data_IF_946370182960
#
_entry.id   IF_946370182960
#
_cell.length_a   1.000
_cell.length_b   1.000
_cell.length_c   1.000
_cell.angle_alpha   90.00
_cell.angle_beta   90.00
_cell.angle_gamma   90.00
#
_symmetry.space_group_name_H-M   'P 1'
#
loop_
_entity.id
_entity.type
_entity.pdbx_description
1 polymer ?
#
# COMPACT_ATOMS: atom_id res chain seq x y z
N UNK A 1 -18.03 1.93 -5.57
CA UNK A 1 -19.05 2.38 -5.80
C UNK A 1 -19.39 2.11 -7.13
N UNK A 2 -19.14 2.51 -8.39
CA UNK A 2 -20.13 2.14 -9.79
C UNK A 2 -20.83 0.62 -9.53
N UNK A 3 -19.99 -0.56 -9.32
CA UNK A 3 -20.49 -1.65 -9.26
C UNK A 3 -22.15 -1.44 -8.07
N UNK A 4 -22.17 -1.03 -7.13
CA UNK A 4 -23.69 -0.59 -6.26
C UNK A 4 -24.24 -0.04 -6.49
N UNK A 5 -23.71 1.72 -7.53
CA UNK A 5 -24.92 2.27 -8.34
C UNK A 5 -25.64 1.11 -9.24
N UNK A 6 -24.75 0.84 -9.95
CA UNK A 6 -25.53 -0.21 -11.27
C UNK A 6 -26.53 -0.96 -10.39
N UNK A 7 -26.29 -1.55 -9.36
CA UNK A 7 -26.91 -2.49 -8.73
C UNK A 7 -28.03 -2.16 -8.04
N UNK A 8 -28.62 -0.55 -7.74
CA UNK A 8 -29.75 0.27 -7.52
C UNK A 8 -29.41 0.65 -5.96
N UNK A 9 -27.78 0.53 -5.44
CA UNK A 9 -27.76 0.98 -3.96
C UNK A 9 -28.03 2.80 -3.65
N UNK A 10 -28.47 2.59 -3.12
CA UNK A 10 -28.63 4.41 -2.30
C UNK A 10 -27.39 5.47 -2.07
N UNK A 11 -27.26 6.07 -2.05
CA UNK A 11 -26.24 7.25 -1.80
C UNK A 11 -25.30 6.77 -0.88
N UNK A 12 -26.29 6.65 0.07
CA UNK A 12 -26.29 6.58 1.58
C UNK A 12 -25.77 5.40 2.00
N UNK A 13 -26.26 4.20 1.58
CA UNK A 13 -25.39 3.09 1.11
C UNK A 13 -24.04 2.56 0.81
N UNK A 14 -23.96 3.39 -0.44
CA UNK A 14 -22.93 3.62 -0.78
C UNK A 14 -21.83 4.67 -0.15
N UNK A 15 -21.74 5.37 -0.12
CA UNK A 15 -21.16 5.96 1.14
C UNK A 15 -20.58 4.94 2.70
N UNK A 16 -21.40 4.26 3.22
CA UNK A 16 -21.47 3.66 4.33
C UNK A 16 -20.48 1.81 3.80
N UNK A 17 -20.26 2.07 2.82
CA UNK A 17 -19.79 1.19 2.16
C UNK A 17 -18.08 1.17 2.31
N UNK A 18 -18.05 2.44 1.27
CA UNK A 18 -16.60 2.84 1.14
C UNK A 18 -16.34 3.70 2.24
N UNK A 19 -16.80 4.15 3.58
CA UNK A 19 -16.20 4.01 4.24
C UNK A 19 -15.70 2.74 5.32
N UNK A 20 -16.57 2.14 5.19
CA UNK A 20 -16.14 0.61 5.95
C UNK A 20 -15.44 0.30 5.40
N UNK A 21 -14.79 0.42 3.46
CA UNK A 21 -13.76 -0.51 2.64
C UNK A 21 -12.24 0.40 2.95
N UNK A 22 -12.57 1.63 3.11
CA UNK A 22 -11.40 2.77 3.57
C UNK A 22 -10.83 2.04 4.57
N UNK A 23 -11.63 1.88 5.69
CA UNK A 23 -10.74 1.39 7.35
C UNK A 23 -10.21 0.11 7.11
N UNK A 24 -10.72 -0.64 6.45
CA UNK A 24 -10.46 -2.10 5.76
C UNK A 24 -8.94 -2.22 5.24
N UNK A 25 -8.72 -0.89 4.13
CA UNK A 25 -7.83 -0.90 3.21
C UNK A 25 -6.14 -0.76 4.24
N UNK A 26 -5.13 -1.54 4.06
CA UNK A 26 -3.96 -1.77 4.18
C UNK A 26 -2.93 -0.90 2.86
N UNK A 27 -2.59 0.38 3.40
CA UNK A 27 -1.33 0.59 2.52
C UNK A 27 -0.17 0.97 2.92
N UNK A 28 1.26 -0.13 2.57
CA UNK A 28 2.65 0.18 3.26
C UNK A 28 3.72 0.54 1.83
N UNK A 29 4.34 1.41 1.93
CA UNK A 29 5.13 1.60 0.67
C UNK A 29 6.53 2.25 1.26
N UNK A 30 7.71 1.39 0.39
CA UNK A 30 8.78 2.03 0.28
C UNK A 30 9.51 3.36 -0.69
N UNK A 31 10.33 3.97 -0.36
CA UNK A 31 10.65 5.07 -1.41
C UNK A 31 12.39 4.73 -0.75
N UNK A 32 13.27 4.98 -2.08
CA UNK A 32 14.64 5.01 -2.26
C UNK A 32 15.13 6.18 -1.29
N UNK A 33 13.95 7.36 -1.49
CA UNK A 33 14.57 8.92 -0.97
C UNK A 33 13.32 9.67 -0.61
N UNK A 34 13.52 10.25 0.87
CA UNK A 34 12.75 11.40 1.45
C UNK A 34 12.26 12.65 0.30
N UNK A 35 13.13 12.65 -0.44
CA UNK A 35 13.28 14.30 -1.27
C UNK A 35 12.24 14.27 -2.23
N UNK A 36 11.82 13.09 -2.80
CA UNK A 36 10.74 13.42 -3.82
C UNK A 36 9.50 14.13 -2.79
N UNK A 37 9.12 13.27 -2.20
CA UNK A 37 7.47 13.38 -1.48
C UNK A 37 8.07 14.88 -0.40
N UNK A 38 9.26 15.22 -0.27
CA UNK A 38 9.83 16.44 0.71
C UNK A 38 9.54 17.74 -0.75
N UNK A 39 10.30 17.38 -2.13
CA UNK A 39 10.38 18.31 -3.03
C UNK A 39 8.51 18.75 -2.95
N UNK A 40 8.07 17.51 -3.46
CA UNK A 40 6.62 17.26 -3.93
C UNK A 40 5.55 17.70 -2.48
N UNK A 41 6.34 18.27 -1.62
CA UNK A 41 5.31 18.33 -0.71
C UNK A 41 4.34 17.93 0.13
N UNK A 42 4.42 16.50 -0.25
CA UNK A 42 3.56 15.08 -0.17
C UNK A 42 4.30 14.60 1.39
N UNK A 43 5.23 14.72 1.95
CA UNK A 43 6.02 14.09 3.03
C UNK A 43 4.91 13.85 4.36
N UNK A 44 4.05 14.72 4.70
CA UNK A 44 3.43 14.59 5.95
C UNK A 44 3.72 14.45 6.77
N UNK A 45 3.41 13.77 7.68
CA UNK A 45 3.94 13.35 9.21
C UNK A 45 5.90 12.95 9.11
N UNK A 46 5.60 11.73 7.61
CA UNK A 46 7.07 11.52 7.88
C UNK A 46 8.56 12.57 7.73
N UNK A 47 8.03 13.69 7.39
CA UNK A 47 9.11 15.15 7.62
C UNK A 47 10.52 14.59 8.75
N UNK A 48 10.20 14.00 10.24
CA UNK A 48 10.84 14.03 10.82
C UNK A 48 12.25 12.95 10.46
N UNK A 49 11.87 12.24 9.54
CA UNK A 49 12.73 11.11 9.21
C UNK A 49 13.96 11.62 7.46
N UNK A 50 13.88 13.01 7.27
CA UNK A 50 14.44 13.50 7.00
C UNK A 50 16.43 13.21 6.79
N UNK A 51 16.61 13.71 8.16
CA UNK A 51 17.57 13.33 8.94
C UNK A 51 18.35 11.80 9.10
N UNK A 52 17.32 10.89 9.32
CA UNK A 52 17.90 9.45 9.65
C UNK A 52 17.96 8.92 8.67
N UNK A 53 17.44 9.21 7.09
CA UNK A 53 17.42 8.11 6.21
C UNK A 53 18.87 7.74 5.58
N UNK A 54 20.16 8.21 6.23
CA UNK A 54 21.37 7.55 5.68
C UNK A 54 21.57 6.61 6.37
N UNK A 55 20.73 5.81 6.81
CA UNK A 55 21.18 4.65 7.54
C UNK A 55 19.91 3.58 7.85
N UNK A 56 19.03 3.60 7.47
CA UNK A 56 17.29 3.45 7.93
C UNK A 56 16.30 3.39 6.65
N UNK A 57 16.00 2.40 6.33
CA UNK A 57 14.54 2.29 4.78
C UNK A 57 13.36 2.43 5.83
N UNK A 58 12.81 3.52 5.83
CA UNK A 58 11.44 3.67 6.43
C UNK A 58 10.47 3.03 5.66
N UNK A 59 9.63 1.90 6.23
CA UNK A 59 8.30 1.98 5.45
C UNK A 59 7.29 2.62 6.08
N UNK A 60 6.51 3.48 4.76
CA UNK A 60 5.53 4.44 4.99
C UNK A 60 4.18 3.77 4.94
N UNK A 61 3.33 4.89 5.35
CA UNK A 61 2.19 4.62 5.01
C UNK A 61 0.66 5.84 5.01
N UNK A 62 0.12 5.41 4.73
CA UNK A 62 -0.63 6.84 4.61
C UNK A 62 -2.21 6.69 5.91
N UNK A 63 -2.14 7.94 6.42
CA UNK A 63 -2.85 8.43 8.20
C UNK A 63 -3.49 9.54 7.67
N UNK A 64 -4.70 9.18 7.47
CA UNK A 64 -5.47 10.36 7.69
C UNK A 64 -5.19 11.17 6.25
N UNK A 65 -5.05 10.73 5.60
CA UNK A 65 -4.94 11.17 3.88
C UNK A 65 -3.38 12.19 3.43
N UNK A 66 -2.58 11.28 4.63
CA UNK A 66 -1.43 12.02 4.36
C UNK A 66 -0.34 11.11 4.71
N UNK A 67 0.81 11.19 4.02
CA UNK A 67 2.42 10.37 4.44
C UNK A 67 2.34 10.16 5.94
N UNK A 68 2.81 8.81 6.56
CA UNK A 68 3.25 8.84 7.58
C UNK A 68 4.31 7.70 7.71
N UNK A 69 5.01 7.76 8.53
CA UNK A 69 5.95 7.02 9.34
C UNK A 69 5.48 5.54 9.69
N UNK A 70 5.27 4.81 9.13
CA UNK A 70 4.98 3.35 9.61
C UNK A 70 6.06 2.69 10.44
N UNK A 71 7.28 2.66 10.03
CA UNK A 71 8.14 1.61 10.84
C UNK A 71 9.33 1.93 10.20
N UNK A 72 10.69 1.59 10.95
CA UNK A 72 12.28 2.49 10.73
C UNK A 72 13.15 0.74 11.16
N UNK A 73 13.34 0.50 9.52
CA UNK A 73 14.31 -0.75 9.16
C UNK A 73 15.38 -0.66 8.48
N UNK A 74 16.45 -1.39 9.02
CA UNK A 74 17.87 -1.52 7.94
C UNK A 74 17.96 -2.43 7.27
N UNK A 75 18.28 -2.15 6.09
CA UNK A 75 18.18 -2.86 5.28
C UNK A 75 16.55 -3.17 3.91
N UNK A 76 16.76 -3.07 2.89
CA UNK A 76 15.79 -3.25 1.61
C UNK A 76 14.84 -4.64 2.18
N UNK A 77 15.80 -5.82 1.97
CA UNK A 77 15.44 -6.81 1.96
C UNK A 77 14.42 -7.46 3.47
N UNK A 78 15.28 -6.13 4.53
CA UNK A 78 14.35 -6.88 6.05
C UNK A 78 13.20 -5.97 5.88
N UNK A 79 13.05 -4.52 4.87
CA UNK A 79 11.85 -3.87 4.88
C UNK A 79 10.84 -4.33 4.38
N UNK A 80 10.91 -4.89 3.07
CA UNK A 80 10.20 -5.63 2.68
C UNK A 80 9.64 -7.26 3.15
N UNK A 81 10.47 -7.77 3.86
CA UNK A 81 9.67 -8.60 4.97
C UNK A 81 9.03 -8.54 5.76
N UNK A 82 9.54 -6.64 7.34
CA UNK A 82 8.38 -6.24 7.49
C UNK A 82 7.27 -5.75 7.13
N UNK A 83 7.21 -5.59 5.82
CA UNK A 83 6.05 -5.04 5.21
C UNK A 83 4.90 -6.16 4.80
N UNK A 84 5.50 -7.68 4.94
CA UNK A 84 4.86 -8.95 4.36
C UNK A 84 4.35 -9.10 5.91
N UNK A 85 4.89 -9.23 6.90
CA UNK A 85 4.62 -9.88 8.04
C UNK A 85 3.31 -8.50 8.45
N UNK A 86 3.60 -7.63 8.14
CA UNK A 86 2.49 -6.47 8.93
C UNK A 86 1.21 -6.47 7.73
N UNK A 87 1.15 -7.25 6.92
CA UNK A 87 0.12 -7.20 5.50
C UNK A 87 -0.52 -8.94 6.10
N UNK A 88 0.20 -9.38 6.86
CA UNK A 88 -0.27 -10.66 7.48
C UNK A 88 -1.10 -10.47 8.80
N UNK A 89 -0.75 -9.31 9.17
CA UNK A 89 -1.38 -8.98 10.86
C UNK A 89 -3.23 -8.73 10.41
N UNK A 90 -3.16 -8.28 8.97
CA UNK A 90 -4.51 -7.93 7.92
C UNK A 90 -5.23 -9.01 7.66
N UNK A 91 -4.76 -9.55 6.24
CA UNK A 91 -5.26 -10.11 5.67
C UNK A 91 -4.81 -11.93 6.71
N UNK A 92 -6.59 -12.13 5.88
CA UNK A 92 -6.42 -14.11 6.68
C UNK A 92 -6.00 -14.73 5.39
N UNK A 93 -5.57 -16.12 6.28
CA UNK A 93 -5.38 -17.04 5.43
C UNK A 93 -6.49 -18.21 4.45
N UNK A 94 -7.88 -16.84 4.77
CA UNK A 94 -9.02 -17.30 3.95
C UNK A 94 -9.75 -17.46 2.44
N UNK A 95 -8.74 -17.45 1.99
CA UNK A 95 -8.65 -17.41 0.47
C UNK A 95 -9.60 -15.62 -0.16
N UNK A 96 -9.77 -14.87 0.94
CA UNK A 96 -10.39 -13.27 0.83
C UNK A 96 -9.10 -12.56 0.63
N UNK A 97 -7.85 -12.59 0.49
CA UNK A 97 -6.96 -11.59 0.22
C UNK A 97 -6.86 -11.09 -1.20
N UNK A 98 -6.94 -10.03 -1.03
CA UNK A 98 -7.04 -8.75 -2.48
C UNK A 98 -5.86 -8.03 -2.53
N UNK A 99 -4.90 -8.15 -2.97
CA UNK A 99 -3.59 -7.65 -3.00
C UNK A 99 -3.37 -6.65 -4.02
N UNK A 100 -2.56 -5.71 -4.25
CA UNK A 100 -2.27 -5.05 -5.33
C UNK A 100 -0.50 -4.27 -4.86
N UNK A 101 0.58 -4.63 -5.59
CA UNK A 101 1.42 -4.27 -6.17
C UNK A 101 1.52 -3.06 -6.87
N UNK A 102 2.27 -2.01 -6.18
CA UNK A 102 2.49 -1.19 -7.36
C UNK A 102 3.73 -0.50 -6.94
N UNK A 103 4.28 -0.26 -8.26
CA UNK A 103 5.74 0.44 -8.23
C UNK A 103 6.08 1.57 -9.48
N UNK A 104 7.31 2.25 -9.14
CA UNK A 104 7.28 3.49 -9.61
C UNK A 104 8.78 2.70 -10.44
N UNK A 105 9.12 2.99 -11.65
CA UNK A 105 10.49 2.50 -12.22
C UNK A 105 11.02 1.07 -11.27
N UNK A 106 9.96 0.30 -10.76
CA UNK A 106 11.02 -1.00 -10.22
C UNK A 106 10.32 -2.10 -10.76
N UNK A 107 10.19 -2.70 -11.74
CA UNK A 107 9.33 -3.67 -11.98
C UNK A 107 9.68 -5.20 -11.71
N UNK A 108 11.02 -5.21 -11.51
CA UNK A 108 11.74 -6.58 -11.13
C UNK A 108 11.15 -6.32 -9.65
N UNK A 109 11.58 -5.79 -8.75
CA UNK A 109 11.51 -5.99 -7.60
C UNK A 109 9.84 -6.04 -6.78
N UNK A 110 8.76 -5.34 -8.31
CA UNK A 110 7.34 -5.71 -8.01
C UNK A 110 7.04 -7.29 -7.74
N UNK A 111 7.54 -7.83 -9.02
CA UNK A 111 7.52 -9.18 -9.17
C UNK A 111 7.80 -9.89 -8.03
N UNK A 112 8.70 -9.39 -7.84
CA UNK A 112 9.58 -10.37 -6.81
C UNK A 112 8.63 -10.35 -5.03
N UNK A 113 8.26 -8.84 -5.36
CA UNK A 113 7.17 -8.89 -3.79
C UNK A 113 5.89 -9.54 -3.91
N UNK A 114 5.84 -9.71 -5.57
CA UNK A 114 4.05 -9.94 -5.98
C UNK A 114 4.35 -11.60 -5.36
N UNK A 115 5.28 -12.44 -5.86
CA UNK A 115 5.46 -13.73 -5.79
C UNK A 115 5.85 -14.37 -4.54
N UNK A 116 6.42 -13.48 -3.54
CA UNK A 116 6.61 -13.01 -1.79
C UNK A 116 4.85 -13.48 -1.72
N UNK A 117 3.97 -12.32 -1.97
CA UNK A 117 2.75 -12.12 -1.66
C UNK A 117 1.99 -13.26 -2.01
N UNK A 118 2.24 -13.83 -3.24
CA UNK A 118 1.78 -15.35 -3.37
C UNK A 118 1.65 -16.46 -3.00
N UNK A 119 2.77 -16.74 -2.45
CA UNK A 119 3.48 -17.88 -2.12
C UNK A 119 2.90 -17.80 -0.12
N UNK A 120 3.00 -16.69 0.44
CA UNK A 120 2.77 -16.38 1.93
C UNK A 120 1.07 -15.76 2.24
N UNK A 121 0.14 -15.89 0.62
CA UNK A 121 -0.95 -15.09 1.21
C UNK A 121 -1.99 -15.83 0.62
N UNK A 122 -1.55 -16.23 -0.76
CA UNK A 122 -2.65 -17.23 -1.51
C UNK A 122 -3.78 -16.51 -1.90
N UNK A 123 -3.57 -14.86 -2.63
CA UNK A 123 -4.47 -14.30 -2.22
C UNK A 123 -5.27 -14.74 -3.52
N UNK A 124 -6.49 -14.25 -3.57
CA UNK A 124 -7.62 -14.81 -4.15
C UNK A 124 -7.52 -13.50 -5.47
N UNK A 125 -7.25 -12.56 -5.29
CA UNK A 125 -6.47 -11.94 -6.83
C UNK A 125 -5.23 -10.82 -6.30
N UNK A 126 -4.10 -10.85 -7.04
CA UNK A 126 -3.27 -10.29 -6.92
C UNK A 126 -2.70 -9.34 -8.73
N UNK A 127 -2.75 -8.22 -8.52
CA UNK A 127 -2.15 -7.37 -9.49
C UNK A 127 -1.09 -7.02 -9.41
N UNK A 128 -0.10 -6.27 -10.37
CA UNK A 128 1.34 -5.29 -10.60
C UNK A 128 0.49 -4.11 -11.17
N UNK A 129 0.70 -2.97 -10.67
CA UNK A 129 0.47 -2.14 -11.68
C UNK A 129 1.76 -0.99 -11.39
N UNK A 130 1.58 -0.19 -12.25
CA UNK A 130 3.23 0.91 -12.62
C UNK A 130 2.07 2.28 -11.64
N UNK A 131 2.51 2.85 -10.98
CA UNK A 131 2.58 3.99 -10.44
C UNK A 131 2.42 5.06 -11.46
N UNK A 132 1.14 5.58 -11.63
CA UNK A 132 1.18 6.75 -12.62
C UNK A 132 1.77 8.23 -11.99
N UNK A 133 2.32 8.91 -13.48
CA UNK A 133 3.19 10.12 -12.93
C UNK A 133 2.63 11.08 -11.53
N UNK A 134 1.23 11.56 -12.10
CA UNK A 134 0.99 12.52 -10.70
C UNK A 134 1.47 11.91 -8.84
N UNK A 135 1.24 10.62 -8.76
CA UNK A 135 2.00 10.00 -7.59
C UNK A 135 3.60 9.36 -7.65
N UNK A 136 3.57 8.99 -8.98
CA UNK A 136 5.64 9.00 -9.27
C UNK A 136 6.51 9.76 -9.02
N UNK A 137 5.55 11.11 -9.44
CA UNK A 137 6.48 12.47 -9.54
C UNK A 137 6.84 12.53 -7.87
N UNK A 138 5.84 12.53 -6.89
CA UNK A 138 6.22 12.62 -5.50
C UNK A 138 6.30 11.42 -4.88
N UNK A 139 6.52 10.51 -4.84
CA UNK A 139 6.84 9.09 -4.59
C UNK A 139 8.62 9.10 -4.97
N UNK A 140 8.29 8.99 -6.18
CA UNK A 140 10.17 8.70 -6.39
C UNK A 140 10.38 7.68 -7.61
N UNK A 141 11.27 7.36 -8.46
CA UNK A 141 11.63 6.77 -9.27
C UNK A 141 11.91 5.51 -7.70
N UNK A 142 12.30 4.10 -8.18
CA UNK A 142 12.26 3.17 -6.86
C UNK A 142 11.60 2.77 -5.63
N UNK A 143 10.05 3.21 -6.05
CA UNK A 143 9.07 3.27 -5.42
C UNK A 143 8.33 1.77 -5.17
N UNK A 144 8.34 1.01 -4.14
CA UNK A 144 7.21 -0.22 -3.98
C UNK A 144 6.27 0.04 -2.98
N UNK A 145 4.69 -0.52 -3.15
CA UNK A 145 4.18 0.12 -2.64
C UNK A 145 2.84 -1.60 -2.53
N UNK A 146 2.55 -1.97 -1.69
CA UNK A 146 1.76 -2.98 -1.47
C UNK A 146 0.17 -2.06 -1.10
N UNK A 147 -1.30 -2.51 -1.50
CA UNK A 147 -2.39 -2.26 -1.47
C UNK A 147 -3.27 -3.22 -1.14
N UNK A 148 -3.66 -3.57 -0.08
CA UNK A 148 -4.39 -4.71 0.60
C UNK A 148 -5.52 -4.86 1.60
N UNK A 149 -6.69 -5.73 1.35
CA UNK A 149 -7.91 -5.82 2.12
C UNK A 149 -7.99 -7.41 1.39
N UNK A 150 -8.84 -7.90 2.41
CA UNK A 150 -9.78 -8.89 2.68
C UNK A 150 -11.19 -8.53 2.12
N UNK A 151 -11.50 -8.98 0.55
CA UNK A 151 -12.41 -8.79 0.27
C UNK A 151 -13.79 -8.96 1.07
N UNK A 152 -14.88 -7.41 0.40
CA UNK A 152 -16.08 -8.03 1.14
C UNK A 152 -17.12 -8.49 0.69
N UNK A 153 -17.36 -10.01 1.18
CA UNK A 153 -19.11 -10.38 0.60
C UNK A 153 -20.01 -9.15 1.36
N UNK A 154 -20.86 -9.27 0.09
CA UNK A 154 -21.85 -8.49 0.88
C UNK A 154 -22.70 -9.26 1.72
N UNK A 155 -22.90 -9.93 1.63
CA UNK A 155 -23.64 -11.77 1.52
C UNK A 155 -23.60 -12.33 3.54
N UNK A 156 -22.41 -12.22 3.64
CA UNK A 156 -21.58 -12.57 4.78
C UNK A 156 -21.53 -11.93 5.48
#
# INVERSE_FOLDING_TARGET
ASRLARKGATKEGILQLVEKFKRSLGILFLVETLQYLKMGGRIGGAKGLLASMLKIQPILTIKEGQVDAFKNVRGWNKARQVMLDTMGETLKADGQAVIFVGHSDSPQEAEELAERCREKFAPRELNIWEIGSVVGTHAGPGTLAAVYFNEFRPDG
#
